data_IF_507325925748
#
_entry.id   IF_507325925748
#
_cell.length_a   1.000
_cell.length_b   1.000
_cell.length_c   1.000
_cell.angle_alpha   90.00
_cell.angle_beta   90.00
_cell.angle_gamma   90.00
#
_symmetry.space_group_name_H-M   'P 1'
#
loop_
_entity.id
_entity.type
_entity.pdbx_description
1 polymer ?
#
# COMPACT_ATOMS: atom_id res chain seq x y z
N UNK A 1 -12.57 -1.70 -11.90
CA UNK A 1 -12.94 -0.31 -10.32
C UNK A 1 -13.94 0.95 -11.20
N UNK A 2 -15.32 0.94 -10.18
CA UNK A 2 -15.33 2.16 -10.41
C UNK A 2 -15.48 3.38 -9.75
N UNK A 3 -15.39 4.58 -9.97
CA UNK A 3 -15.10 5.85 -9.17
C UNK A 3 -15.57 5.93 -7.81
N UNK A 4 -16.74 5.49 -7.51
CA UNK A 4 -17.94 5.08 -6.58
C UNK A 4 -16.89 3.82 -5.68
N UNK A 5 -16.85 3.12 -6.41
CA UNK A 5 -16.14 1.88 -5.44
C UNK A 5 -14.94 1.99 -4.88
N UNK A 6 -13.64 3.07 -5.38
CA UNK A 6 -12.74 3.96 -5.06
C UNK A 6 -13.27 4.62 -3.73
N UNK A 7 -14.06 6.06 -4.08
CA UNK A 7 -14.46 7.00 -3.17
C UNK A 7 -14.86 5.62 -1.66
N UNK A 8 -15.59 4.97 -1.78
CA UNK A 8 -15.40 3.96 -0.87
C UNK A 8 -14.77 3.27 0.04
N UNK A 9 -13.40 3.23 -0.79
CA UNK A 9 -12.22 2.63 -0.03
C UNK A 9 -11.22 3.69 0.56
N UNK A 10 -11.39 5.44 0.51
CA UNK A 10 -11.05 5.88 1.07
C UNK A 10 -11.22 5.95 2.59
N UNK A 11 -11.84 5.80 3.33
CA UNK A 11 -11.53 6.03 4.80
C UNK A 11 -10.88 4.13 5.12
N UNK A 12 -10.79 3.33 4.21
CA UNK A 12 -10.03 2.08 4.56
C UNK A 12 -9.02 2.40 4.38
N UNK A 13 -8.15 3.81 3.00
CA UNK A 13 -6.53 3.61 3.10
C UNK A 13 -6.12 4.44 3.89
N UNK A 14 -7.42 5.52 4.54
CA UNK A 14 -6.41 6.05 5.85
C UNK A 14 -6.33 5.62 7.02
N UNK A 15 -7.09 4.91 7.48
CA UNK A 15 -7.12 4.27 8.25
C UNK A 15 -6.20 2.23 8.30
N UNK A 16 -5.42 2.53 7.35
CA UNK A 16 -4.55 1.14 7.32
C UNK A 16 -5.01 -0.20 7.01
N UNK A 17 -6.86 -0.27 6.44
CA UNK A 17 -7.19 -1.39 6.57
C UNK A 17 -6.94 -2.51 5.37
N UNK A 18 -6.87 -1.77 4.51
CA UNK A 18 -6.95 -2.10 3.03
C UNK A 18 -5.83 -3.31 2.80
N UNK A 19 -6.18 -4.55 2.14
CA UNK A 19 -5.48 -5.20 1.73
C UNK A 19 -4.25 -4.82 1.05
N UNK A 20 -3.32 -5.42 0.42
CA UNK A 20 -2.41 -5.29 -0.79
C UNK A 20 -2.99 -5.32 -2.32
N UNK A 21 -3.69 -6.47 -2.62
CA UNK A 21 -4.28 -6.30 -3.66
C UNK A 21 -5.22 -5.13 -3.69
N UNK A 22 -5.83 -4.43 -2.67
CA UNK A 22 -6.51 -3.62 -2.78
C UNK A 22 -6.23 -2.14 -2.71
N UNK A 23 -5.18 -2.17 -2.29
CA UNK A 23 -4.42 -0.71 -2.18
C UNK A 23 -4.04 -0.70 -3.74
N UNK A 24 -3.33 -1.40 -3.97
CA UNK A 24 -2.58 -1.60 -5.36
C UNK A 24 -3.64 -1.33 -6.70
N UNK A 25 -4.62 -1.32 -6.40
CA UNK A 25 -5.88 -1.34 -7.26
C UNK A 25 -6.53 0.31 -6.63
N UNK A 26 -6.26 0.57 -5.56
CA UNK A 26 -6.84 2.06 -5.42
C UNK A 26 -5.68 3.30 -5.59
N UNK A 27 -4.37 2.88 -5.69
CA UNK A 27 -3.17 3.65 -6.10
C UNK A 27 -2.80 3.96 -7.96
N UNK A 28 -3.47 2.46 -8.63
CA UNK A 28 -3.60 2.48 -9.97
C UNK A 28 -4.79 3.22 -10.42
N UNK A 29 -5.60 3.27 -9.51
CA UNK A 29 -7.36 4.43 -10.10
C UNK A 29 -6.93 5.74 -10.02
N UNK A 30 -6.14 6.21 -8.83
CA UNK A 30 -5.90 7.72 -8.80
C UNK A 30 -4.74 7.94 -9.53
N UNK A 31 -4.23 6.85 -10.10
CA UNK A 31 -3.00 7.65 -11.10
C UNK A 31 -3.72 7.89 -12.05
N UNK A 32 -4.92 7.80 -12.67
CA UNK A 32 -5.87 7.82 -14.00
C UNK A 32 -6.90 8.29 -13.65
N UNK A 33 -7.40 8.47 -12.58
CA UNK A 33 -8.69 9.19 -12.39
C UNK A 33 -7.65 10.45 -11.44
N UNK A 34 -8.49 11.92 -12.27
CA UNK A 34 -8.26 13.07 -11.69
C UNK A 34 -9.60 13.15 -10.73
N UNK A 35 -10.93 13.06 -10.70
CA UNK A 35 -12.07 13.03 -9.85
C UNK A 35 -11.72 12.38 -8.78
N UNK A 36 -11.41 11.35 -8.21
CA UNK A 36 -10.80 10.27 -7.55
C UNK A 36 -9.72 10.86 -6.87
N UNK A 37 -8.70 11.59 -7.00
CA UNK A 37 -7.64 12.10 -6.73
C UNK A 37 -8.23 13.63 -6.14
N UNK A 38 -8.81 14.41 -6.81
CA UNK A 38 -9.71 15.22 -6.10
C UNK A 38 -10.43 15.00 -4.83
N UNK A 39 -10.93 14.25 -4.99
CA UNK A 39 -11.97 13.28 -3.71
C UNK A 39 -11.10 13.42 -2.62
N UNK A 40 -9.88 12.18 -2.76
CA UNK A 40 -8.78 12.46 -1.91
C UNK A 40 -8.71 13.09 -0.95
N UNK A 41 -7.84 14.37 -1.98
CA UNK A 41 -7.52 15.84 -1.13
C UNK A 41 -8.35 16.14 -0.60
N UNK A 42 -9.79 16.10 -0.92
CA UNK A 42 -10.69 16.81 0.49
C UNK A 42 -10.72 16.13 1.48
N UNK A 43 -10.94 14.89 1.48
CA UNK A 43 -10.66 14.11 2.76
C UNK A 43 -9.60 14.03 3.68
N UNK A 44 -8.71 14.17 2.93
CA UNK A 44 -7.31 14.35 3.63
C UNK A 44 -7.45 15.28 4.17
N UNK A 45 -7.10 16.75 3.55
CA UNK A 45 -7.60 17.87 4.43
C UNK A 45 -8.17 18.22 5.90
N UNK A 46 -9.69 17.40 5.22
CA UNK A 46 -10.61 17.25 6.39
C UNK A 46 -9.85 16.45 7.76
N UNK A 47 -9.18 15.20 7.48
CA UNK A 47 -8.66 14.25 8.39
C UNK A 47 -7.54 15.36 9.18
N UNK A 48 -6.84 16.14 8.01
CA UNK A 48 -5.53 17.08 8.77
C UNK A 48 -5.95 18.05 9.22
N UNK A 49 -7.09 18.77 8.95
CA UNK A 49 -7.59 19.53 9.70
C UNK A 49 -7.65 19.29 11.09
N UNK A 50 -8.66 18.13 11.43
CA UNK A 50 -9.19 18.05 12.95
C UNK A 50 -8.08 17.38 13.33
N UNK A 51 -6.74 16.91 12.66
CA UNK A 51 -5.79 16.55 13.76
C UNK A 51 -4.73 17.25 14.13
N UNK A 52 -4.91 18.58 13.49
CA UNK A 52 -3.73 19.70 13.58
C UNK A 52 -4.17 20.85 14.48
N UNK A 53 -5.54 20.96 14.21
CA UNK A 53 -6.23 21.86 15.40
C UNK A 53 -5.92 21.49 17.12
N UNK A 54 -5.48 20.48 17.53
CA UNK A 54 -4.94 20.38 18.43
C UNK A 54 -3.55 20.34 18.79
N UNK A 55 -2.78 21.01 17.76
CA UNK A 55 -1.01 20.67 17.00
C UNK A 55 -0.80 22.04 16.61
N UNK A 56 -1.31 23.20 15.86
CA UNK A 56 -1.60 24.07 15.43
C UNK A 56 0.02 24.49 14.41
N UNK A 57 0.06 23.42 13.76
CA UNK A 57 0.97 22.99 12.61
C UNK A 57 0.22 23.47 11.53
N UNK A 58 0.72 23.99 10.36
CA UNK A 58 0.35 24.60 9.29
C UNK A 58 0.35 22.95 7.76
N UNK A 59 -1.09 23.10 7.38
CA UNK A 59 -0.84 21.83 6.25
C UNK A 59 -0.76 22.11 5.04
N UNK A 60 0.21 22.13 4.61
CA UNK A 60 0.36 22.03 2.70
C UNK A 60 -0.11 21.04 2.16
N UNK A 61 -1.18 21.02 1.62
CA UNK A 61 -1.88 19.76 1.04
C UNK A 61 -0.89 19.64 -0.27
N UNK A 62 -0.22 20.36 -1.53
CA UNK A 62 0.10 20.12 -2.32
C UNK A 62 1.96 19.25 -2.09
N UNK A 63 2.47 19.83 -0.89
CA UNK A 63 3.55 18.75 -0.28
C UNK A 63 3.47 17.39 0.16
N UNK A 64 2.18 17.50 1.56
CA UNK A 64 2.26 16.22 2.16
C UNK A 64 1.40 15.07 1.75
N UNK A 65 0.01 15.22 0.82
CA UNK A 65 -0.48 14.39 0.40
C UNK A 65 0.28 13.73 -0.98
N UNK A 66 1.13 13.91 -1.74
CA UNK A 66 1.85 13.27 -2.74
C UNK A 66 2.93 12.38 -2.13
N UNK A 67 3.02 12.44 -1.31
CA UNK A 67 4.26 12.23 -0.17
C UNK A 67 3.65 11.19 0.65
N UNK A 68 2.53 11.45 1.27
CA UNK A 68 1.60 10.50 1.67
C UNK A 68 1.32 9.34 0.91
N UNK A 69 1.05 9.53 -0.29
CA UNK A 69 0.26 8.21 -1.16
C UNK A 69 1.71 7.26 -1.69
N UNK A 70 3.09 8.59 -1.90
CA UNK A 70 3.98 7.84 -2.49
C UNK A 70 4.90 6.75 -1.16
N UNK A 71 4.55 7.27 -0.49
CA UNK A 71 5.12 6.64 1.13
C UNK A 71 4.40 4.85 1.28
N UNK A 72 2.86 5.15 1.13
CA UNK A 72 1.94 4.15 0.89
C UNK A 72 2.33 2.69 -0.16
N UNK A 73 2.57 3.71 -1.22
CA UNK A 73 3.32 3.01 -2.51
C UNK A 73 4.28 1.74 -2.26
N UNK A 74 5.10 2.62 -1.89
CA UNK A 74 6.87 1.80 -1.01
C UNK A 74 6.65 1.16 -0.11
N UNK A 75 5.89 1.12 0.91
CA UNK A 75 5.09 -0.15 1.97
C UNK A 75 4.80 -1.24 0.89
N UNK A 76 3.88 -1.01 0.16
CA UNK A 76 3.54 -2.09 -0.65
C UNK A 76 3.87 -2.73 -1.24
N UNK A 77 5.13 -2.04 -2.26
CA UNK A 77 6.40 -2.79 -2.73
C UNK A 77 7.50 -3.49 -2.05
N UNK A 78 7.59 -2.84 -0.74
CA UNK A 78 8.45 -3.66 -0.10
C UNK A 78 7.78 -4.77 0.71
N UNK A 79 6.47 -4.55 0.81
CA UNK A 79 5.74 -6.25 1.20
C UNK A 79 5.57 -7.06 0.07
N UNK A 80 5.24 -6.68 -1.15
CA UNK A 80 5.52 -7.73 -2.01
C UNK A 80 6.90 -8.20 -2.31
N UNK A 81 8.05 -7.42 -1.79
CA UNK A 81 9.37 -7.54 -2.47
C UNK A 81 9.86 -9.33 -1.25
N UNK A 82 9.44 -8.85 0.42
CA UNK A 82 9.39 -9.34 0.92
C UNK A 82 8.77 -11.11 1.22
N UNK A 83 7.65 -11.11 0.65
CA UNK A 83 6.76 -11.85 0.63
C UNK A 83 7.43 -13.06 -0.64
N UNK A 84 7.96 -12.65 -1.80
CA UNK A 84 8.44 -12.99 -2.74
C UNK A 84 9.75 -13.51 -2.18
N UNK A 85 10.49 -13.03 -1.37
CA UNK A 85 11.67 -13.58 -1.40
C UNK A 85 11.36 -14.82 -0.17
N UNK A 86 10.87 -14.65 0.88
CA UNK A 86 9.98 -15.82 1.60
C UNK A 86 10.07 -16.79 0.70
N UNK A 87 8.91 -16.74 -0.22
CA UNK A 87 8.21 -18.08 -1.43
C UNK A 87 9.72 -18.76 -1.97
N UNK A 88 10.94 -18.09 -2.06
CA UNK A 88 12.20 -18.77 -3.07
C UNK A 88 12.69 -18.96 -1.90
N UNK A 89 12.81 -18.62 -0.27
CA UNK A 89 13.91 -19.34 0.91
C UNK A 89 12.99 -20.63 1.04
N UNK A 90 11.61 -20.89 0.97
CA UNK A 90 10.86 -22.22 1.09
C UNK A 90 11.48 -22.87 0.08
N UNK A 91 11.41 -22.63 -1.04
CA UNK A 91 11.71 -23.22 -2.37
C UNK A 91 12.94 -24.17 -2.50
N UNK A 92 14.53 -22.99 -2.02
CA UNK A 92 15.64 -23.17 -2.00
C UNK A 92 15.61 -24.46 -1.03
N UNK A 93 14.86 -24.41 0.29
CA UNK A 93 15.14 -25.53 0.99
C UNK A 93 14.58 -27.22 1.01
N UNK A 94 13.31 -26.95 0.28
CA UNK A 94 12.98 -28.28 0.12
C UNK A 94 14.13 -29.05 -1.34
N UNK A 95 14.57 -27.98 -2.20
CA UNK A 95 14.97 -28.24 -3.03
C UNK A 95 16.85 -29.20 -2.25
N UNK A 96 17.22 -28.29 -1.49
CA UNK A 96 18.69 -28.55 -0.79
C UNK A 96 18.05 -29.94 0.22
N UNK A 97 16.81 -30.02 0.52
CA UNK A 97 16.61 -31.44 1.44
C UNK A 97 16.64 -32.61 0.70
N UNK A 98 15.97 -32.66 -0.64
CA UNK A 98 15.57 -33.51 -1.72
C UNK A 98 17.00 -34.05 -2.32
N UNK A 99 18.18 -33.27 -2.66
CA UNK A 99 19.26 -33.27 -3.00
C UNK A 99 20.15 -34.15 -1.88
N UNK A 100 20.22 -33.53 -0.46
CA UNK A 100 20.68 -34.31 0.88
C UNK A 100 20.00 -35.56 0.87
N UNK A 101 18.69 -35.62 0.94
CA UNK A 101 18.34 -37.62 0.52
C UNK A 101 18.15 -38.43 -0.38
N UNK A 102 18.51 -38.01 -1.64
CA UNK A 102 19.23 -38.20 -3.28
C UNK A 102 20.62 -38.96 -2.44
N UNK A 103 21.20 -38.27 -2.34
CA UNK A 103 22.82 -38.25 -1.86
C UNK A 103 22.85 -39.20 -0.62
N UNK A 104 22.24 -39.30 0.44
CA UNK A 104 22.29 -40.05 1.09
C UNK A 104 21.88 -41.78 0.88
N UNK A 105 20.41 -41.70 0.21
CA UNK A 105 20.48 -43.06 -0.90
C UNK A 105 21.14 -43.38 -1.49
N UNK A 106 22.15 -42.74 -2.30
CA UNK A 106 22.96 -43.54 -2.97
C UNK A 106 24.70 -44.18 -2.34
#
# INVERSE_FOLDING_TARGET
MTCKEISGMIPAFFDDTLDNESLRVFLNHLDRCKTCREELEIQYLVIRVFNHMDAGGEVNLSRDLPAYIEQERRLLLKRERLAAAAGMMEIAAVITFVITCIIFMM
#
